data_IF_044139554972
#
_entry.id   IF_044139554972
#
_cell.length_a   1.000
_cell.length_b   1.000
_cell.length_c   1.000
_cell.angle_alpha   90.00
_cell.angle_beta   90.00
_cell.angle_gamma   90.00
#
_symmetry.space_group_name_H-M   'P 1'
#
loop_
_entity.id
_entity.type
_entity.pdbx_description
1 polymer ?
#
# COMPACT_ATOMS: atom_id res chain seq x y z
N UNK A 1 -15.02 -28.04 10.08
CA UNK A 1 -14.23 -27.51 11.37
C UNK A 1 -13.63 -26.47 10.83
N UNK A 2 -14.07 -25.09 11.03
CA UNK A 2 -13.08 -23.80 10.90
C UNK A 2 -12.70 -23.72 12.04
N UNK A 3 -11.22 -23.53 11.65
CA UNK A 3 -10.12 -23.28 12.86
C UNK A 3 -10.37 -22.08 13.06
N UNK A 4 -11.15 -21.55 14.23
CA UNK A 4 -11.27 -20.57 14.33
C UNK A 4 -10.11 -18.93 14.48
N UNK A 5 -10.66 -18.39 13.66
CA UNK A 5 -9.23 -17.56 13.39
C UNK A 5 -8.56 -16.54 14.04
N UNK A 6 -7.77 -16.57 14.11
CA UNK A 6 -6.74 -15.46 15.45
C UNK A 6 -7.47 -14.17 15.42
N UNK A 7 -8.35 -13.96 14.31
CA UNK A 7 -9.36 -12.36 14.46
C UNK A 7 -10.62 -12.81 14.92
N UNK A 8 -11.30 -13.97 15.43
CA UNK A 8 -12.17 -14.19 15.54
C UNK A 8 -11.99 -14.18 17.17
N UNK A 9 -10.90 -14.70 17.64
CA UNK A 9 -10.85 -14.29 19.24
C UNK A 9 -10.44 -12.84 19.98
N UNK A 10 -10.06 -12.05 18.44
CA UNK A 10 -9.64 -10.90 18.93
C UNK A 10 -11.41 -10.17 18.76
N UNK A 11 -11.99 -10.32 17.81
CA UNK A 11 -13.28 -9.56 18.03
C UNK A 11 -14.36 -10.23 19.12
N UNK A 12 -14.03 -11.09 19.99
CA UNK A 12 -15.06 -11.81 20.84
C UNK A 12 -14.36 -11.02 22.22
N UNK A 13 -12.94 -10.87 22.30
CA UNK A 13 -12.60 -9.88 23.20
C UNK A 13 -12.79 -8.63 23.14
N UNK A 14 -13.14 -8.04 22.57
CA UNK A 14 -13.05 -6.58 22.25
C UNK A 14 -14.76 -6.17 22.08
N UNK A 15 -15.59 -7.82 22.26
CA UNK A 15 -17.30 -7.67 22.84
C UNK A 15 -17.48 -7.27 24.22
N UNK A 16 -16.59 -7.94 25.20
CA UNK A 16 -16.56 -8.38 26.71
C UNK A 16 -15.95 -6.85 26.97
N UNK A 17 -15.25 -5.79 26.31
CA UNK A 17 -14.85 -4.72 26.71
C UNK A 17 -15.96 -3.73 26.58
N UNK A 18 -15.87 -2.89 27.42
CA UNK A 18 -17.18 -1.43 27.54
C UNK A 18 -16.39 -0.81 26.45
N UNK A 19 -17.26 0.20 26.04
CA UNK A 19 -17.02 0.58 24.80
C UNK A 19 -16.28 1.84 25.25
N UNK A 20 -16.38 2.84 26.21
CA UNK A 20 -15.21 3.71 26.81
C UNK A 20 -14.04 3.47 26.70
N UNK A 21 -13.54 1.79 27.16
CA UNK A 21 -12.75 1.87 27.77
C UNK A 21 -11.54 1.81 26.08
N UNK A 22 -12.24 1.22 25.42
CA UNK A 22 -12.47 0.73 23.65
C UNK A 22 -12.03 2.37 22.91
N UNK A 23 -12.42 3.25 23.36
CA UNK A 23 -12.67 4.35 22.99
C UNK A 23 -11.23 5.29 23.79
N UNK A 24 -11.30 4.73 25.04
CA UNK A 24 -9.92 5.71 25.66
C UNK A 24 -8.28 4.96 25.04
N UNK A 25 -9.04 3.85 24.64
CA UNK A 25 -7.42 2.86 24.39
C UNK A 25 -7.01 4.07 22.56
N UNK A 26 -7.88 3.19 22.12
CA UNK A 26 -8.16 3.87 20.40
C UNK A 26 -7.32 5.43 20.70
N UNK A 27 -8.20 6.61 21.12
CA UNK A 27 -7.73 7.74 21.85
C UNK A 27 -5.67 7.61 22.07
N UNK A 28 -5.48 6.93 23.06
CA UNK A 28 -4.33 7.08 23.67
C UNK A 28 -3.45 6.61 22.68
N UNK A 29 -3.69 5.42 21.99
CA UNK A 29 -2.71 5.17 20.74
C UNK A 29 -2.91 5.58 19.73
N UNK A 30 -3.76 6.83 19.19
CA UNK A 30 -3.57 7.74 17.95
C UNK A 30 -3.16 9.16 18.83
N UNK A 31 -2.36 9.17 20.34
CA UNK A 31 -1.87 10.35 20.51
C UNK A 31 -0.57 9.99 21.03
N UNK A 32 -0.01 8.26 20.58
CA UNK A 32 1.49 7.74 20.79
C UNK A 32 1.70 8.00 19.27
N UNK A 33 0.89 7.58 18.65
CA UNK A 33 1.32 7.48 16.82
C UNK A 33 1.44 8.74 16.65
N UNK A 34 0.79 9.93 16.77
CA UNK A 34 0.97 11.33 16.43
C UNK A 34 2.14 11.95 17.01
N UNK A 35 2.83 11.36 18.46
CA UNK A 35 3.84 11.89 18.21
C UNK A 35 5.15 10.94 18.61
N UNK A 36 5.05 9.82 17.29
CA UNK A 36 6.24 8.97 16.95
C UNK A 36 6.94 7.77 18.14
N UNK A 37 5.85 7.67 19.76
CA UNK A 37 5.97 6.84 20.62
C UNK A 37 5.60 5.83 20.83
N UNK A 38 5.26 5.43 19.24
CA UNK A 38 4.42 3.86 19.22
C UNK A 38 5.14 2.92 19.83
N UNK A 39 4.70 1.54 21.01
CA UNK A 39 5.14 0.60 20.83
C UNK A 39 5.92 -0.10 19.57
N UNK A 40 7.20 -0.33 19.60
CA UNK A 40 7.02 -1.18 18.63
C UNK A 40 6.33 -2.81 18.41
N UNK A 41 5.98 -3.45 19.28
CA UNK A 41 5.17 -4.49 19.15
C UNK A 41 3.96 -3.95 18.71
N UNK A 42 3.43 -2.93 19.18
CA UNK A 42 1.79 -2.49 18.43
C UNK A 42 2.47 -2.12 16.46
N UNK A 43 3.21 -1.26 16.15
CA UNK A 43 4.15 -0.91 15.18
C UNK A 43 4.22 -2.41 14.16
N UNK A 44 4.63 -3.42 14.90
CA UNK A 44 4.79 -4.75 14.00
C UNK A 44 3.74 -5.05 13.92
N UNK A 45 2.43 -5.23 14.43
CA UNK A 45 0.85 -6.21 14.60
C UNK A 45 0.17 -4.91 13.52
N UNK A 46 0.43 -3.90 13.42
CA UNK A 46 -0.18 -3.16 13.01
C UNK A 46 -0.30 -3.23 11.04
N UNK A 47 -0.89 -3.42 10.49
CA UNK A 47 -1.06 -3.10 8.96
C UNK A 47 -1.08 -2.14 8.56
N UNK A 48 -1.22 -0.71 9.03
CA UNK A 48 -1.56 1.02 8.67
C UNK A 48 0.06 1.45 9.15
N UNK A 49 1.10 0.94 9.80
CA UNK A 49 2.85 0.85 9.68
C UNK A 49 3.19 0.39 8.69
N UNK A 50 3.47 1.21 7.57
CA UNK A 50 3.87 0.35 6.41
C UNK A 50 4.32 1.42 5.13
N UNK A 51 5.17 1.75 4.55
CA UNK A 51 5.28 2.76 3.62
C UNK A 51 4.08 2.71 2.37
N UNK A 52 3.59 1.34 1.83
CA UNK A 52 2.98 0.79 1.07
C UNK A 52 1.45 0.29 1.54
N UNK A 53 0.77 0.18 1.24
CA UNK A 53 -0.50 -0.97 0.89
C UNK A 53 -0.86 -1.13 -0.75
N UNK A 54 -1.01 -2.61 -0.72
CA UNK A 54 -1.49 -3.55 -2.01
C UNK A 54 -2.55 -4.03 -1.94
N UNK A 55 -3.35 -3.57 -2.00
CA UNK A 55 -4.61 -4.92 -2.40
C UNK A 55 -5.28 -5.49 -3.92
N UNK A 56 -5.54 -6.49 -4.02
CA UNK A 56 -6.45 -7.12 -5.26
C UNK A 56 -7.58 -7.39 -4.92
N UNK A 57 -8.48 -6.70 -5.50
CA UNK A 57 -10.11 -6.18 -5.57
C UNK A 57 -10.47 -7.33 -6.50
N UNK A 58 -9.66 -7.24 -7.25
CA UNK A 58 -9.67 -8.18 -8.72
C UNK A 58 -10.49 -9.52 -8.55
N UNK A 59 -9.48 -10.13 -7.61
CA UNK A 59 -10.02 -11.14 -6.90
C UNK A 59 -11.50 -11.28 -6.30
N UNK A 60 -11.93 -10.79 -5.97
CA UNK A 60 -13.66 -10.56 -5.60
C UNK A 60 -14.96 -10.08 -6.92
N UNK A 61 -14.18 -9.73 -8.10
CA UNK A 61 -14.99 -9.32 -9.15
C UNK A 61 -14.89 -8.21 -9.64
N UNK A 62 -14.19 -7.36 -9.11
CA UNK A 62 -14.49 -5.53 -8.78
C UNK A 62 -13.59 -5.11 -9.58
N UNK A 63 -14.12 -3.89 -9.83
CA UNK A 63 -12.76 -2.96 -10.52
C UNK A 63 -11.87 -2.03 -9.30
N UNK A 64 -10.78 -1.62 -10.07
CA UNK A 64 -9.87 -1.17 -8.47
C UNK A 64 -11.20 -0.20 -8.12
N UNK A 65 -10.37 0.36 -6.63
CA UNK A 65 -11.32 1.23 -5.80
C UNK A 65 -9.88 2.63 -5.48
N UNK A 66 -10.20 3.57 -5.03
CA UNK A 66 -9.90 4.67 -4.77
C UNK A 66 -9.90 4.58 -2.97
N UNK A 67 -8.82 4.15 -2.23
CA UNK A 67 -8.90 4.17 -1.04
C UNK A 67 -8.91 5.12 -0.12
N UNK A 68 -9.22 5.98 0.60
CA UNK A 68 -8.28 6.98 1.19
C UNK A 68 -7.76 6.82 2.36
N UNK A 69 -6.24 7.60 2.66
CA UNK A 69 -5.43 7.27 3.70
C UNK A 69 -5.71 7.60 4.56
N UNK A 70 -5.38 6.29 5.89
CA UNK A 70 -5.81 6.96 6.73
C UNK A 70 -4.93 7.97 7.84
N UNK A 71 -5.60 9.07 8.81
CA UNK A 71 -4.58 9.55 9.90
C UNK A 71 -3.89 8.48 11.17
N UNK A 72 -3.83 7.28 10.94
CA UNK A 72 -3.34 6.59 12.18
C UNK A 72 -2.45 5.79 10.89
N UNK A 73 -1.10 6.00 11.54
CA UNK A 73 0.37 4.80 11.11
C UNK A 73 1.05 5.57 9.90
N UNK A 74 1.46 4.97 9.48
CA UNK A 74 3.05 5.81 8.21
C UNK A 74 2.10 5.51 6.97
N UNK A 75 1.59 4.41 6.75
CA UNK A 75 0.82 4.18 5.22
C UNK A 75 0.61 5.77 4.56
N UNK A 76 0.99 5.75 2.96
CA UNK A 76 1.42 7.07 2.72
C UNK A 76 0.67 6.83 1.14
N UNK A 77 1.07 5.70 0.55
CA UNK A 77 0.82 4.98 -0.67
C UNK A 77 -0.34 3.90 -0.26
N UNK A 78 -1.34 3.72 -1.47
CA UNK A 78 -1.99 2.79 -1.58
C UNK A 78 -2.59 2.59 -3.26
N UNK A 79 -1.96 0.98 -3.11
CA UNK A 79 -2.54 0.70 -4.68
C UNK A 79 -4.01 -0.19 -5.00
N UNK A 80 -4.57 -0.30 -5.37
CA UNK A 80 -5.52 -1.09 -5.87
C UNK A 80 -5.51 -1.56 -7.35
N UNK A 81 -5.65 -2.73 -7.36
CA UNK A 81 -5.56 -3.67 -8.51
C UNK A 81 -7.18 -4.20 -8.85
N UNK A 82 -7.73 -3.92 -9.54
CA UNK A 82 -9.04 -4.35 -10.30
C UNK A 82 -9.32 -5.48 -10.95
N UNK A 83 -10.59 -6.14 -11.87
CA UNK A 83 -10.27 -7.41 -12.21
C UNK A 83 -9.91 -7.38 -13.79
N UNK A 84 -9.75 -8.41 -14.13
CA UNK A 84 -9.18 -8.66 -16.03
C UNK A 84 -9.92 -8.13 -16.90
N UNK A 85 -10.03 -7.53 -17.62
CA UNK A 85 -10.91 -6.74 -18.33
C UNK A 85 -10.13 -7.05 -20.06
N UNK A 86 -11.24 -6.52 -21.16
CA UNK A 86 -10.92 -6.46 -22.16
C UNK A 86 -10.43 -4.90 -22.29
N UNK A 87 -9.02 -4.92 -22.85
CA UNK A 87 -9.38 -3.25 -23.45
C UNK A 87 -8.69 -3.51 -25.39
N UNK A 88 -9.14 -2.30 -25.71
CA UNK A 88 -9.00 -2.36 -27.01
C UNK A 88 -8.09 -1.28 -27.52
N UNK A 89 -6.68 -1.39 -28.09
CA UNK A 89 -5.53 -0.33 -28.25
C UNK A 89 -5.55 -0.38 -29.72
N UNK A 90 -5.46 0.83 -30.20
CA UNK A 90 -5.27 0.83 -31.65
C UNK A 90 -3.27 1.14 -32.15
N UNK A 91 -2.98 -0.05 -32.78
CA UNK A 91 -1.87 0.12 -33.02
C UNK A 91 -1.36 -0.79 -34.56
N UNK A 92 -0.32 0.41 -35.35
CA UNK A 92 -0.50 -0.13 -36.59
C UNK A 92 -1.21 0.11 -37.70
N UNK A 93 -2.34 1.12 -37.41
CA UNK A 93 -3.69 1.25 -38.14
C UNK A 93 -4.52 -0.09 -37.65
N UNK A 94 -4.20 -0.99 -36.57
CA UNK A 94 -5.54 -2.18 -36.42
C UNK A 94 -5.91 -1.94 -34.79
N UNK A 95 -7.02 -2.33 -34.62
CA UNK A 95 -7.83 -2.37 -33.66
C UNK A 95 -6.95 -3.89 -32.89
N UNK A 96 -6.43 -3.49 -31.74
CA UNK A 96 -5.88 -4.94 -31.07
C UNK A 96 -6.74 -5.21 -29.87
N UNK A 97 -7.33 -6.28 -29.28
CA UNK A 97 -7.84 -6.99 -28.14
C UNK A 97 -6.68 -6.93 -26.82
N UNK A 98 -6.45 -6.47 -26.26
CA UNK A 98 -5.52 -6.93 -25.05
C UNK A 98 -6.49 -7.19 -23.47
N UNK A 99 -5.96 -8.02 -22.74
CA UNK A 99 -6.39 -8.23 -21.75
C UNK A 99 -5.46 -6.84 -20.65
N UNK A 100 -6.18 -6.43 -20.16
CA UNK A 100 -5.48 -5.65 -18.97
C UNK A 100 -6.29 -5.36 -17.54
N UNK A 101 -5.65 -5.09 -16.42
CA UNK A 101 -5.91 -4.67 -14.93
C UNK A 101 -5.42 -3.21 -14.80
N UNK A 102 -7.06 -2.73 -14.27
CA UNK A 102 -6.77 -1.08 -13.93
C UNK A 102 -6.08 -1.15 -12.75
N UNK A 103 -4.77 -0.37 -12.14
CA UNK A 103 -4.54 -0.26 -11.12
C UNK A 103 -4.72 1.26 -10.49
N UNK A 104 -5.40 1.62 -9.52
CA UNK A 104 -6.36 2.58 -8.80
C UNK A 104 -4.60 3.18 -7.81
N UNK A 105 -4.60 4.02 -7.85
CA UNK A 105 -3.18 4.84 -6.81
C UNK A 105 -4.03 5.69 -6.39
N UNK A 106 -3.55 6.08 -5.08
CA UNK A 106 -3.81 7.08 -4.09
C UNK A 106 -2.69 7.53 -3.29
N UNK A 107 -2.14 8.58 -3.26
CA UNK A 107 -0.57 9.20 -2.83
C UNK A 107 -1.30 10.17 -1.66
N UNK A 108 -0.29 10.19 -0.54
CA UNK A 108 -0.29 11.46 0.25
C UNK A 108 0.86 12.40 0.06
N UNK A 109 0.22 13.81 -0.58
CA UNK A 109 1.01 15.05 -1.07
C UNK A 109 1.78 15.70 0.08
N UNK A 110 1.51 15.36 1.30
CA UNK A 110 2.23 15.36 2.44
C UNK A 110 3.88 15.14 2.46
N UNK A 111 4.07 13.42 1.69
CA UNK A 111 4.92 13.33 1.31
C UNK A 111 6.08 13.82 0.48
N UNK A 112 5.52 14.09 -1.09
CA UNK A 112 6.31 14.54 -1.78
C UNK A 112 5.32 15.09 -2.66
N UNK A 113 5.19 16.47 -3.99
CA UNK A 113 4.33 16.65 -5.19
C UNK A 113 4.47 15.26 -6.18
N UNK A 114 3.10 16.31 -7.19
CA UNK A 114 2.82 16.07 -7.82
C UNK A 114 3.43 15.31 -8.66
N UNK A 115 4.86 16.21 -8.96
CA UNK A 115 5.49 16.05 -10.18
C UNK A 115 6.63 14.85 -10.01
N UNK A 116 6.94 14.52 -8.21
CA UNK A 116 8.01 13.36 -7.74
C UNK A 116 7.22 12.14 -8.37
N UNK A 117 5.58 12.35 -7.77
CA UNK A 117 4.34 10.85 -8.24
C UNK A 117 4.71 10.90 -10.01
N UNK A 118 4.67 11.80 -10.45
CA UNK A 118 4.49 11.62 -11.89
C UNK A 118 5.97 10.77 -12.44
N UNK A 119 6.71 11.75 -11.89
CA UNK A 119 8.13 11.20 -12.33
C UNK A 119 8.55 9.58 -11.91
N UNK A 120 7.81 9.00 -10.98
CA UNK A 120 7.90 7.63 -10.19
C UNK A 120 6.86 7.03 -11.25
N UNK A 121 5.71 7.23 -11.45
CA UNK A 121 5.08 6.40 -12.31
C UNK A 121 5.78 6.15 -13.74
N UNK A 122 6.05 6.85 -14.36
CA UNK A 122 7.45 7.08 -15.58
C UNK A 122 8.15 5.56 -15.24
N UNK A 123 8.88 5.97 -14.22
CA UNK A 123 9.79 4.47 -14.08
C UNK A 123 8.99 3.31 -13.70
N UNK A 124 7.87 3.59 -13.00
CA UNK A 124 6.93 2.11 -12.67
C UNK A 124 6.34 1.72 -14.11
N UNK A 125 6.26 2.50 -15.02
CA UNK A 125 5.40 1.95 -16.60
C UNK A 125 6.75 1.43 -17.56
N UNK A 126 8.10 1.81 -16.80
CA UNK A 126 8.77 1.22 -17.48
C UNK A 126 8.93 0.27 -17.34
N UNK A 127 9.21 -0.26 -16.14
CA UNK A 127 9.28 -1.61 -15.31
C UNK A 127 8.29 -2.94 -15.49
N UNK A 128 7.17 -2.14 -15.76
CA UNK A 128 5.82 -2.94 -15.90
C UNK A 128 6.28 -3.46 -17.65
N UNK A 129 6.81 -2.57 -18.65
CA UNK A 129 6.87 -2.85 -19.44
C UNK A 129 8.22 -3.62 -20.01
N UNK A 130 9.01 -3.66 -18.84
CA UNK A 130 10.45 -4.50 -19.16
C UNK A 130 10.50 -5.30 -17.46
N UNK A 131 9.88 -5.98 -17.64
CA UNK A 131 10.23 -6.73 -16.00
C UNK A 131 11.71 -6.77 -15.46
N UNK A 132 12.53 -7.44 -16.62
CA UNK A 132 13.65 -8.49 -16.88
C UNK A 132 14.68 -7.22 -16.15
N UNK A 133 14.11 -5.90 -16.15
CA UNK A 133 15.27 -4.71 -15.47
C UNK A 133 15.00 -4.73 -13.95
N UNK A 134 14.04 -5.35 -13.28
CA UNK A 134 14.07 -5.99 -12.27
C UNK A 134 14.75 -7.46 -11.65
N UNK A 135 15.24 -7.68 -12.75
CA UNK A 135 16.31 -9.05 -11.90
C UNK A 135 17.69 -9.02 -11.92
N UNK A 136 18.10 -7.44 -11.96
CA UNK A 136 19.56 -6.86 -11.88
C UNK A 136 19.56 -5.88 -10.53
N UNK A 137 19.79 -6.18 -9.50
CA UNK A 137 19.74 -5.11 -8.23
C UNK A 137 20.43 -4.20 -8.73
N UNK A 138 19.86 -2.99 -8.47
CA UNK A 138 20.60 -1.55 -8.34
C UNK A 138 22.03 -1.66 -8.04
N UNK A 139 22.80 -1.02 -8.62
CA UNK A 139 24.34 -0.89 -8.19
C UNK A 139 24.74 -0.06 -6.62
N UNK A 140 23.18 0.83 -6.74
CA UNK A 140 23.36 1.14 -5.20
C UNK A 140 21.98 2.03 -4.86
N UNK A 141 21.91 2.30 -3.62
CA UNK A 141 20.90 2.72 -3.11
C UNK A 141 21.06 3.87 -1.76
N UNK A 142 20.42 4.78 -2.25
CA UNK A 142 20.43 6.22 -1.18
C UNK A 142 19.34 5.94 0.17
N UNK A 143 20.28 5.76 1.04
CA UNK A 143 19.53 5.48 2.26
C UNK A 143 19.24 7.37 2.63
N UNK A 144 18.25 7.22 3.58
CA UNK A 144 17.33 8.61 3.99
C UNK A 144 18.02 9.50 5.21
N UNK A 145 18.76 7.92 5.94
CA UNK A 145 19.20 8.36 7.23
C UNK A 145 20.42 9.99 7.10
N UNK A 146 21.49 9.47 6.02
CA UNK A 146 23.00 9.95 5.81
C UNK A 146 22.94 10.50 4.23
N UNK A 147 22.55 10.31 3.74
CA UNK A 147 22.45 11.11 2.09
C UNK A 147 23.74 9.86 1.46
N UNK A 148 23.97 8.79 2.04
CA UNK A 148 24.92 8.05 1.57
C UNK A 148 24.76 6.70 0.75
N UNK A 149 25.40 6.39 -0.51
CA UNK A 149 24.95 5.57 -1.39
C UNK A 149 25.38 4.23 -0.74
N UNK A 150 24.70 3.23 -0.38
CA UNK A 150 25.22 2.19 -0.04
C UNK A 150 25.05 1.02 -1.35
N UNK A 151 26.32 0.44 -1.65
CA UNK A 151 27.40 0.07 -2.65
C UNK A 151 26.38 -2.09 -2.14
N UNK A 152 25.85 -2.63 -3.37
CA UNK A 152 25.12 -3.63 -3.39
C UNK A 152 26.34 -4.25 -3.65
N UNK A 153 26.88 -5.24 -3.01
CA UNK A 153 27.35 -6.74 -3.56
C UNK A 153 26.58 -7.11 -4.16
#
# INVERSE_FOLDING_TARGET
MQTANKTDKLVNILNIIPNGFILFVVKFLKFLDKHGIMPKAVIKASPFHTSVFLTNVGSLGIDSIYHHIYNFGTTSLFFSMGKKKKSYIYEDDEIKEEKCITIAFVGDERICDGHYYATSFKQLNKYLKKPELLEKAPKSVTTDDTNEKVEID
#
